data_IF_019150723101
#
_entry.id   IF_019150723101
#
_cell.length_a   1.000
_cell.length_b   1.000
_cell.length_c   1.000
_cell.angle_alpha   90.00
_cell.angle_beta   90.00
_cell.angle_gamma   90.00
#
_symmetry.space_group_name_H-M   'P 1'
#
loop_
_entity.id
_entity.type
_entity.pdbx_description
1 polymer ?
#
# COMPACT_ATOMS: atom_id res chain seq x y z
N UNK A 1 3.39 5.65 -19.11
CA UNK A 1 4.51 4.17 -18.19
C UNK A 1 4.13 4.86 -16.94
N UNK A 2 3.78 3.95 -15.93
CA UNK A 2 3.52 3.93 -14.55
C UNK A 2 4.63 3.23 -13.67
N UNK A 3 5.12 4.27 -12.53
CA UNK A 3 5.56 3.66 -11.81
C UNK A 3 5.35 3.58 -10.06
N UNK A 4 5.87 2.25 -10.00
CA UNK A 4 5.58 1.71 -8.36
C UNK A 4 6.19 1.91 -7.23
N UNK A 5 6.25 2.84 -6.19
CA UNK A 5 7.72 2.92 -5.53
C UNK A 5 7.29 2.25 -3.75
N UNK A 6 8.25 1.41 -3.51
CA UNK A 6 8.15 0.64 -2.02
C UNK A 6 8.51 1.70 -0.86
N UNK A 7 7.66 1.59 0.15
CA UNK A 7 7.89 2.19 1.39
C UNK A 7 9.26 3.31 1.75
N UNK A 8 8.83 4.41 0.93
CA UNK A 8 9.45 5.58 1.09
C UNK A 8 9.98 5.55 2.58
N UNK A 9 9.29 5.19 3.71
CA UNK A 9 10.17 5.75 5.05
C UNK A 9 10.46 6.76 4.96
N UNK A 10 10.02 7.93 4.61
CA UNK A 10 11.01 9.53 5.05
C UNK A 10 11.89 9.98 3.62
N UNK A 11 12.19 8.47 3.04
CA UNK A 11 13.18 8.77 2.00
C UNK A 11 12.45 9.13 0.22
N UNK A 12 11.92 10.03 -0.12
CA UNK A 12 11.48 10.56 -0.76
C UNK A 12 12.55 10.86 -2.48
N UNK A 13 13.83 10.83 -1.75
CA UNK A 13 14.75 11.35 -3.29
C UNK A 13 14.76 10.35 -4.34
N UNK A 14 14.96 8.75 -4.08
CA UNK A 14 14.35 7.84 -4.88
C UNK A 14 13.22 8.25 -6.32
N UNK A 15 11.79 8.33 -5.32
CA UNK A 15 10.97 8.89 -6.24
C UNK A 15 11.02 9.72 -6.82
N UNK A 16 11.64 10.95 -6.55
CA UNK A 16 12.19 12.35 -7.23
C UNK A 16 12.74 12.14 -8.08
N UNK A 17 13.96 11.48 -8.17
CA UNK A 17 15.19 10.97 -8.97
C UNK A 17 14.67 10.47 -10.41
N UNK A 18 13.47 9.45 -10.12
CA UNK A 18 13.21 8.77 -10.83
C UNK A 18 11.77 9.18 -11.67
N UNK A 19 10.94 10.14 -10.88
CA UNK A 19 9.96 10.30 -11.92
C UNK A 19 10.69 11.34 -12.94
N UNK A 20 12.16 12.47 -12.29
CA UNK A 20 12.71 13.42 -13.40
C UNK A 20 13.65 12.83 -14.21
N UNK A 21 14.15 11.43 -14.29
CA UNK A 21 14.73 10.33 -15.26
C UNK A 21 13.93 10.15 -16.16
N UNK A 22 12.87 9.23 -15.70
CA UNK A 22 11.87 8.33 -16.64
C UNK A 22 10.57 8.91 -17.31
N UNK A 23 10.18 10.12 -16.74
CA UNK A 23 9.41 10.93 -17.23
C UNK A 23 7.99 10.37 -17.38
N UNK A 24 7.07 9.34 -16.00
CA UNK A 24 6.15 8.82 -15.81
C UNK A 24 5.25 9.67 -16.46
N UNK A 25 3.99 8.88 -16.33
CA UNK A 25 2.71 9.20 -16.43
C UNK A 25 2.05 9.61 -14.64
N UNK A 26 2.53 8.92 -14.35
CA UNK A 26 2.14 8.33 -12.90
C UNK A 26 2.73 7.68 -12.09
N UNK A 27 2.82 8.17 -10.74
CA UNK A 27 4.20 7.34 -9.24
C UNK A 27 2.70 7.23 -8.46
N UNK A 28 2.73 5.44 -8.44
CA UNK A 28 1.77 4.70 -7.34
C UNK A 28 2.71 4.82 -6.39
N UNK A 29 2.74 5.00 -4.52
CA UNK A 29 3.41 4.91 -3.57
C UNK A 29 2.20 3.69 -2.99
N UNK A 30 3.33 2.79 -2.57
CA UNK A 30 2.54 1.21 -1.85
C UNK A 30 2.80 1.29 -0.63
N UNK A 31 2.81 2.64 0.31
CA UNK A 31 2.65 2.73 1.62
C UNK A 31 3.41 2.98 2.80
N UNK A 32 3.47 3.86 3.80
CA UNK A 32 4.81 3.47 4.88
C UNK A 32 6.02 4.73 4.56
N UNK A 33 4.84 5.61 3.93
CA UNK A 33 5.33 7.16 3.87
C UNK A 33 6.20 7.55 5.29
N UNK A 34 6.19 7.46 6.01
CA UNK A 34 6.37 7.94 7.57
C UNK A 34 6.86 9.76 7.27
N UNK A 35 5.71 10.66 7.04
CA UNK A 35 5.82 11.62 6.74
C UNK A 35 5.90 12.72 7.55
N UNK A 36 7.15 13.59 8.12
CA UNK A 36 7.11 14.82 8.89
C UNK A 36 6.69 15.94 8.40
N UNK A 37 6.46 15.74 6.84
CA UNK A 37 5.22 17.09 6.59
C UNK A 37 4.31 16.70 5.45
N UNK A 38 3.74 17.29 4.95
CA UNK A 38 2.47 16.70 4.13
C UNK A 38 2.91 16.26 2.62
N UNK A 39 2.38 15.12 2.28
CA UNK A 39 2.62 14.48 0.92
C UNK A 39 2.97 15.47 -0.13
N UNK A 40 2.64 16.45 -0.42
CA UNK A 40 2.42 17.31 -1.33
C UNK A 40 3.80 18.39 -1.60
N UNK A 41 4.22 18.69 -0.01
CA UNK A 41 5.51 19.47 0.30
C UNK A 41 7.00 18.02 0.04
N UNK A 42 6.52 16.79 0.32
CA UNK A 42 7.60 16.06 0.03
C UNK A 42 7.68 15.45 -0.99
N UNK A 43 6.87 15.88 -1.81
CA UNK A 43 7.02 15.73 -3.51
C UNK A 43 6.89 16.99 -4.77
N UNK A 44 6.77 18.14 -4.34
CA UNK A 44 6.92 19.32 -4.65
C UNK A 44 7.48 19.35 -6.01
N UNK A 45 8.73 18.66 -5.73
CA UNK A 45 9.26 18.81 -6.64
C UNK A 45 9.03 18.35 -8.72
N UNK A 46 8.32 17.39 -8.49
CA UNK A 46 7.28 16.64 -9.01
C UNK A 46 6.29 16.77 -9.19
N UNK A 47 5.49 17.67 -8.74
CA UNK A 47 3.69 17.00 -8.85
C UNK A 47 3.38 17.92 -10.20
N UNK A 48 4.01 18.77 -10.85
CA UNK A 48 4.03 19.27 -12.30
C UNK A 48 4.35 18.65 -13.17
N UNK A 49 5.01 17.49 -13.13
CA UNK A 49 5.35 16.30 -13.82
C UNK A 49 4.90 14.95 -13.90
N UNK A 50 4.05 14.36 -13.01
CA UNK A 50 3.96 13.28 -12.91
C UNK A 50 2.66 13.13 -12.36
N UNK A 51 1.07 12.50 -12.42
CA UNK A 51 0.19 12.27 -11.56
C UNK A 51 0.71 11.74 -10.63
N UNK A 52 0.86 11.75 -8.80
CA UNK A 52 0.98 10.99 -7.69
C UNK A 52 -0.40 10.30 -6.85
N UNK A 53 0.13 9.18 -6.80
CA UNK A 53 -1.53 8.47 -5.93
C UNK A 53 -1.12 7.06 -5.18
N UNK A 54 -1.61 6.91 -4.16
CA UNK A 54 -0.92 6.27 -3.54
C UNK A 54 -2.08 5.32 -2.45
N UNK A 55 -1.49 4.14 -2.08
CA UNK A 55 -2.15 3.12 -0.95
C UNK A 55 -1.53 3.35 0.25
N UNK A 56 -2.13 3.97 1.60
CA UNK A 56 -1.49 3.71 3.03
C UNK A 56 -1.07 2.17 3.21
N UNK A 57 0.46 2.19 3.90
CA UNK A 57 1.12 0.79 4.53
C UNK A 57 0.59 1.22 6.08
N UNK A 58 1.09 0.28 6.58
CA UNK A 58 0.57 0.06 8.65
C UNK A 58 1.60 1.24 9.28
N UNK A 59 2.65 1.85 8.67
CA UNK A 59 3.12 2.73 9.20
C UNK A 59 2.23 4.33 9.63
N UNK A 60 1.76 4.44 7.92
CA UNK A 60 0.86 5.74 8.20
C UNK A 60 -0.20 5.99 9.06
N UNK A 61 -0.63 4.73 10.18
CA UNK A 61 -1.71 4.88 11.03
C UNK A 61 -0.87 5.10 12.07
N UNK A 62 0.12 5.18 12.45
CA UNK A 62 1.05 5.14 13.69
C UNK A 62 1.51 6.07 14.70
N UNK A 63 1.07 6.97 13.83
CA UNK A 63 1.10 8.51 14.36
C UNK A 63 0.04 9.74 14.02
N UNK A 64 -0.26 10.29 14.78
CA UNK A 64 -1.12 11.73 14.20
C UNK A 64 -0.72 12.39 12.98
N UNK A 65 0.53 13.05 13.45
CA UNK A 65 1.19 13.84 12.11
C UNK A 65 1.48 12.93 11.27
N UNK A 66 1.69 11.61 10.67
CA UNK A 66 2.13 11.15 9.90
C UNK A 66 0.63 11.04 8.85
N UNK A 67 -0.68 10.67 9.77
CA UNK A 67 -1.42 10.17 9.26
C UNK A 67 -2.72 11.65 8.36
N UNK A 68 -2.00 12.69 9.52
CA UNK A 68 -2.66 14.11 8.98
C UNK A 68 -1.97 14.33 7.67
N UNK A 69 -0.38 14.42 7.69
CA UNK A 69 0.29 14.63 6.64
C UNK A 69 0.19 13.64 5.29
N UNK A 70 -0.52 12.60 5.55
CA UNK A 70 -0.71 11.69 4.46
C UNK A 70 -2.36 11.90 3.78
N UNK A 71 -2.93 11.83 4.77
CA UNK A 71 -4.52 11.79 4.61
C UNK A 71 -5.45 13.27 4.36
N UNK A 72 -5.16 14.11 5.13
CA UNK A 72 -5.00 15.30 4.82
C UNK A 72 -4.11 16.63 3.63
N UNK A 73 -3.20 16.09 2.98
CA UNK A 73 -2.63 16.63 2.32
C UNK A 73 -3.30 16.82 1.10
N UNK A 74 -2.71 17.58 0.53
CA UNK A 74 -3.19 18.22 -1.22
C UNK A 74 -3.57 17.07 -1.97
N UNK A 75 -2.83 15.56 -1.64
CA UNK A 75 -2.81 14.63 -2.64
C UNK A 75 -4.07 13.59 -2.03
N UNK A 76 -4.52 13.95 -0.80
CA UNK A 76 -5.77 12.93 -0.01
C UNK A 76 -6.59 12.50 -0.39
N UNK A 77 -6.91 13.26 -1.65
CA UNK A 77 -7.97 13.12 -2.80
C UNK A 77 -7.26 12.01 -3.74
N UNK A 78 -5.77 11.37 -3.78
CA UNK A 78 -5.35 10.21 -4.92
C UNK A 78 -5.06 9.19 -3.86
N UNK A 79 -5.62 9.14 -2.65
CA UNK A 79 -6.09 7.53 -2.27
C UNK A 79 -6.28 6.60 -2.63
N UNK A 80 -5.99 5.75 -3.39
CA UNK A 80 -6.29 4.22 -4.07
C UNK A 80 -7.09 3.43 -3.32
N UNK A 81 -7.50 3.20 -1.87
CA UNK A 81 -7.33 2.13 -1.13
C UNK A 81 -9.09 2.35 -0.89
N UNK A 82 -9.57 0.94 -1.74
CA UNK A 82 -10.89 0.67 -1.43
C UNK A 82 -11.65 1.13 -3.32
N UNK A 83 -10.55 1.40 -3.99
CA UNK A 83 -11.29 1.70 -5.06
C UNK A 83 -10.55 1.26 -6.63
N UNK A 84 -11.24 1.79 -7.43
CA UNK A 84 -10.53 1.43 -8.60
C UNK A 84 -10.09 2.97 -9.70
N UNK A 85 -9.29 3.51 -10.03
CA UNK A 85 -9.39 4.66 -11.21
C UNK A 85 -8.38 4.31 -12.13
N UNK A 86 -9.07 4.92 -13.31
CA UNK A 86 -8.03 4.71 -14.29
C UNK A 86 -7.15 5.96 -14.78
N UNK A 87 -5.95 5.16 -15.02
CA UNK A 87 -4.63 5.64 -14.46
C UNK A 87 -3.22 5.25 -15.83
N UNK A 88 -3.24 6.17 -16.91
CA UNK A 88 -2.30 6.15 -18.24
C UNK A 88 -3.06 5.13 -18.60
N UNK A 89 -4.41 5.20 -18.88
CA UNK A 89 -5.35 4.20 -19.99
C UNK A 89 -5.89 2.59 -19.30
N UNK A 90 -5.18 2.20 -17.91
CA UNK A 90 -5.50 1.43 -17.22
C UNK A 90 -5.87 1.37 -16.05
N UNK A 91 -6.92 0.53 -15.57
CA UNK A 91 -7.69 0.08 -14.27
C UNK A 91 -6.77 0.00 -13.20
N UNK A 92 -6.63 1.29 -12.17
CA UNK A 92 -5.95 0.12 -11.09
C UNK A 92 -6.61 0.34 -9.69
N UNK A 93 -6.59 -0.63 -9.34
CA UNK A 93 -7.56 -1.21 -8.30
C UNK A 93 -6.29 -0.81 -6.82
N UNK A 94 -6.78 -0.38 -6.06
CA UNK A 94 -5.92 0.20 -4.43
C UNK A 94 -6.75 -0.81 -3.66
N UNK A 95 -5.65 -1.94 -2.62
CA UNK A 95 -6.33 -1.82 -1.25
C UNK A 95 -4.72 -1.59 -0.27
N UNK A 96 -4.84 -0.37 0.34
CA UNK A 96 -4.01 -0.14 1.35
C UNK A 96 -4.53 -0.60 2.09
N UNK A 97 -3.81 -0.75 3.31
CA UNK A 97 -3.38 -1.16 5.06
C UNK A 97 -2.92 -2.81 5.27
N UNK A 98 -2.85 -2.71 6.13
CA UNK A 98 -2.74 -4.10 6.93
C UNK A 98 -3.88 -4.96 7.24
N UNK A 99 -3.54 -6.70 7.43
CA UNK A 99 -4.81 -7.34 7.81
C UNK A 99 -4.41 -7.20 9.23
N UNK A 100 -5.41 -7.39 10.51
CA UNK A 100 -5.09 -7.26 11.98
C UNK A 100 -5.62 -7.92 12.34
N UNK A 101 -5.62 -9.29 13.25
CA UNK A 101 -6.23 -10.10 13.87
C UNK A 101 -7.52 -9.64 14.78
N UNK A 102 -7.56 -8.61 15.15
CA UNK A 102 -8.46 -7.40 15.77
C UNK A 102 -9.62 -7.60 15.20
N UNK A 103 -9.50 -6.76 13.74
CA UNK A 103 -10.45 -6.80 13.06
C UNK A 103 -11.05 -7.74 11.53
N UNK A 104 -10.15 -8.33 11.15
CA UNK A 104 -9.75 -9.06 9.88
C UNK A 104 -8.59 -10.13 9.50
N UNK A 105 -8.24 -11.47 10.06
CA UNK A 105 -6.82 -11.36 9.75
C UNK A 105 -7.61 -13.07 9.12
N UNK A 106 -7.25 -12.83 7.44
CA UNK A 106 -7.75 -14.21 6.53
C UNK A 106 -6.96 -15.36 7.56
N UNK A 107 -7.19 -16.48 6.85
CA UNK A 107 -8.55 -17.09 6.36
C UNK A 107 -9.70 -17.32 7.54
N UNK A 108 -9.41 -16.47 8.29
CA UNK A 108 -10.67 -16.53 9.78
C UNK A 108 -11.77 -15.52 9.11
N UNK A 109 -13.18 -15.64 9.85
CA UNK A 109 -14.16 -14.84 8.92
C UNK A 109 -13.44 -13.51 10.14
N UNK A 110 -14.38 -11.97 9.33
CA UNK A 110 -14.57 -10.89 9.92
C UNK A 110 -14.50 -11.03 11.68
N UNK A 111 -14.05 -10.10 11.99
CA UNK A 111 -14.19 -9.97 13.55
C UNK A 111 -15.15 -8.72 14.05
N UNK A 112 -14.06 -7.94 13.09
CA UNK A 112 -15.35 -6.61 13.05
C UNK A 112 -15.57 -6.51 10.72
N UNK A 113 -16.86 -6.71 10.48
CA UNK A 113 -17.00 -7.02 9.03
C UNK A 113 -16.60 -5.06 8.29
N UNK A 114 -17.47 -4.51 9.51
CA UNK A 114 -17.53 -2.84 8.33
C UNK A 114 -16.21 -1.78 9.98
N UNK A 115 -15.64 -0.64 9.74
CA UNK A 115 -15.63 0.66 10.50
C UNK A 115 -16.15 0.92 11.29
N UNK A 116 -18.02 0.48 11.19
CA UNK A 116 -19.09 1.05 11.98
C UNK A 116 -19.20 -0.27 12.83
N UNK A 117 -18.66 -1.11 12.55
CA UNK A 117 -19.33 -2.63 13.34
C UNK A 117 -17.93 -1.77 14.77
N UNK A 118 -16.96 -2.06 14.67
CA UNK A 118 -15.62 -1.57 15.30
C UNK A 118 -16.14 -0.42 15.98
N UNK A 119 -16.91 0.54 15.53
CA UNK A 119 -17.10 2.15 16.24
C UNK A 119 -18.23 1.77 17.18
N UNK A 120 -19.12 0.94 17.09
CA UNK A 120 -19.95 0.30 18.20
C UNK A 120 -19.59 0.12 19.17
N UNK A 121 -18.57 -0.92 19.30
CA UNK A 121 -17.57 -1.20 20.27
C UNK A 121 -16.83 -1.08 20.72
N UNK A 122 -16.18 0.00 20.00
CA UNK A 122 -15.15 0.82 21.03
C UNK A 122 -15.74 1.94 21.91
N UNK A 123 -15.35 1.53 23.15
CA UNK A 123 -15.83 2.37 24.27
C UNK A 123 -14.38 4.12 24.09
N UNK A 124 -15.58 4.92 24.65
CA UNK A 124 -15.55 6.47 24.40
C UNK A 124 -13.71 6.53 24.56
N UNK A 125 -13.10 5.74 25.54
CA UNK A 125 -11.58 5.96 26.03
C UNK A 125 -10.51 5.41 24.51
N UNK A 126 -11.23 4.51 23.94
CA UNK A 126 -10.22 4.13 22.94
C UNK A 126 -10.93 4.70 21.53
N UNK A 127 -11.73 6.01 21.50
CA UNK A 127 -11.71 6.62 20.07
C UNK A 127 -10.71 7.50 19.72
N UNK A 128 -10.34 8.34 18.28
CA UNK A 128 -9.78 8.94 17.93
C UNK A 128 -10.61 10.10 17.40
N UNK A 129 -10.72 11.20 17.65
CA UNK A 129 -11.50 11.71 17.15
C UNK A 129 -12.74 11.95 16.83
N UNK A 130 -13.54 11.29 17.55
CA UNK A 130 -14.27 10.90 17.98
C UNK A 130 -15.17 9.25 16.67
N UNK A 131 -13.56 8.74 16.34
CA UNK A 131 -14.62 7.79 15.34
C UNK A 131 -12.94 6.32 16.12
N UNK A 132 -13.00 5.59 15.23
CA UNK A 132 -12.37 4.34 15.32
C UNK A 132 -11.01 4.48 15.56
N UNK A 133 -10.18 3.68 16.58
CA UNK A 133 -8.55 3.96 16.99
C UNK A 133 -8.32 3.94 15.60
N UNK A 134 -6.68 5.28 15.64
CA UNK A 134 -6.22 5.55 14.57
C UNK A 134 -5.46 4.34 13.94
N UNK A 135 -5.03 3.47 14.28
CA UNK A 135 -4.20 2.17 13.92
C UNK A 135 -5.01 1.64 12.75
N UNK A 136 -6.66 1.77 12.51
CA UNK A 136 -7.49 0.90 12.46
C UNK A 136 -8.39 1.63 11.14
N UNK A 137 -7.68 3.01 10.86
CA UNK A 137 -7.87 3.35 9.49
C UNK A 137 -7.41 3.40 8.37
N UNK A 138 -5.74 2.79 8.68
CA UNK A 138 -4.53 1.56 7.51
C UNK A 138 -5.02 -0.02 8.15
N UNK A 139 -6.52 -0.61 8.59
CA UNK A 139 -6.69 -1.63 8.53
C UNK A 139 -7.57 -2.00 7.14
N UNK A 140 -6.94 -3.44 6.84
CA UNK A 140 -7.94 -3.83 6.07
C UNK A 140 -9.37 -4.48 6.67
N UNK A 141 -10.24 -3.57 6.09
CA UNK A 141 -11.80 -4.13 6.31
C UNK A 141 -12.69 -5.12 5.57
N UNK A 142 -13.45 -6.30 5.89
CA UNK A 142 -13.69 -7.13 4.58
C UNK A 142 -14.36 -6.14 3.88
N UNK A 143 -15.53 -5.24 4.57
CA UNK A 143 -16.70 -4.27 3.79
C UNK A 143 -15.60 -3.89 2.28
N UNK A 144 -14.16 -3.44 2.72
CA UNK A 144 -13.47 -2.95 1.51
C UNK A 144 -12.89 -3.48 0.31
N UNK A 145 -12.67 -4.71 1.11
CA UNK A 145 -12.08 -6.08 -0.21
C UNK A 145 -13.33 -6.70 -0.49
N UNK A 146 -14.44 -7.25 -0.06
CA UNK A 146 -15.63 -7.06 -0.61
C UNK A 146 -16.25 -6.40 -1.65
N UNK A 147 -16.20 -5.13 -1.40
CA UNK A 147 -16.91 -4.10 -1.93
C UNK A 147 -15.82 -3.66 -3.79
N UNK A 148 -14.61 -4.03 -3.21
CA UNK A 148 -13.36 -3.72 -4.42
C UNK A 148 -13.66 -5.32 -5.14
N UNK A 149 -13.80 -6.24 -4.99
CA UNK A 149 -13.69 -7.83 -5.41
C UNK A 149 -14.71 -7.76 -6.74
N UNK A 150 -15.88 -6.55 -6.46
CA UNK A 150 -17.10 -6.71 -7.56
C UNK A 150 -16.76 -5.72 -8.44
N UNK A 151 -15.78 -5.16 -8.51
CA UNK A 151 -14.70 -4.01 -9.49
C UNK A 151 -14.06 -5.42 -10.76
N UNK A 152 -13.90 -4.22 -11.52
CA UNK A 152 -12.58 -4.51 -12.48
C UNK A 152 -11.45 -3.81 -12.83
N UNK A 153 -10.29 -4.41 -12.50
CA UNK A 153 -8.69 -3.78 -12.76
C UNK A 153 -8.12 -4.70 -13.86
N UNK A 154 -7.37 -3.67 -14.12
CA UNK A 154 -5.98 -4.06 -14.80
C UNK A 154 -4.50 -5.05 -14.05
N UNK A 155 -4.27 -3.84 -12.83
CA UNK A 155 -3.85 -3.92 -12.29
C UNK A 155 -3.99 -3.82 -10.87
N UNK A 156 -3.81 -4.45 -9.53
CA UNK A 156 -3.90 -4.30 -8.25
C UNK A 156 -2.99 -4.35 -7.48
N UNK A 157 -2.66 -2.77 -6.98
CA UNK A 157 -1.57 -2.06 -5.92
C UNK A 157 -2.28 -2.73 -4.01
N UNK A 158 -1.10 -3.41 -3.18
CA UNK A 158 -1.71 -3.63 -2.08
C UNK A 158 -0.42 -3.16 -1.56
N UNK A 159 -0.44 -2.82 0.01
CA UNK A 159 0.35 -2.68 0.76
C UNK A 159 1.30 -4.54 1.50
N UNK A 160 0.22 -5.43 1.87
CA UNK A 160 0.51 -6.68 1.97
C UNK A 160 0.65 -7.07 0.61
N UNK A 161 1.52 -8.13 0.92
CA UNK A 161 1.68 -9.08 -0.36
C UNK A 161 0.47 -10.53 -0.28
N UNK A 162 0.46 -10.92 -1.48
CA UNK A 162 -0.62 -11.87 -2.14
C UNK A 162 0.74 -13.37 -1.88
N UNK A 163 0.30 -14.31 -1.82
CA UNK A 163 0.39 -15.49 -1.25
C UNK A 163 1.90 -15.81 -1.81
N UNK A 164 2.81 -15.03 -3.18
CA UNK A 164 3.61 -15.17 -3.77
C UNK A 164 4.63 -15.11 -2.53
N UNK A 165 4.81 -14.88 -1.15
CA UNK A 165 5.65 -13.91 -0.54
C UNK A 165 5.07 -15.20 1.01
N UNK A 166 6.34 -15.26 1.28
CA UNK A 166 6.09 -16.18 2.96
C UNK A 166 4.96 -16.04 3.93
N UNK A 167 5.08 -14.42 4.17
CA UNK A 167 4.46 -13.93 4.89
C UNK A 167 2.57 -13.37 4.18
N UNK A 168 2.24 -13.93 3.00
CA UNK A 168 1.47 -13.10 2.39
C UNK A 168 0.47 -13.81 1.94
N UNK A 169 -0.80 -13.54 1.59
CA UNK A 169 -2.32 -13.47 1.97
C UNK A 169 -2.88 -13.84 0.58
N UNK A 170 -3.40 -15.52 0.67
CA UNK A 170 -4.10 -15.98 -0.31
C UNK A 170 -5.42 -15.10 -0.64
N UNK A 171 -5.98 -14.83 0.26
CA UNK A 171 -6.89 -13.30 -0.58
C UNK A 171 -6.96 -12.58 -1.51
N UNK A 172 -5.73 -12.18 -1.28
CA UNK A 172 -5.25 -11.06 -2.20
C UNK A 172 -5.10 -11.24 -3.44
N UNK A 173 -4.84 -12.65 -3.73
CA UNK A 173 -4.84 -13.71 -4.77
C UNK A 173 -5.88 -13.79 -5.52
N UNK A 174 -6.69 -14.10 -4.41
CA UNK A 174 -8.56 -14.40 -4.78
C UNK A 174 -9.18 -13.06 -5.05
N UNK A 175 -8.73 -11.73 -4.60
CA UNK A 175 -9.09 -10.82 -5.35
C UNK A 175 -8.93 -10.20 -6.26
N UNK A 176 -7.31 -10.03 -6.56
CA UNK A 176 -6.73 -9.99 -8.10
C UNK A 176 -7.76 -10.77 -8.82
N UNK A 177 -7.78 -11.97 -8.93
CA UNK A 177 -8.71 -13.23 -9.68
C UNK A 177 -10.46 -12.45 -9.78
N UNK A 178 -10.62 -11.90 -8.88
CA UNK A 178 -11.78 -11.59 -9.07
C UNK A 178 -12.06 -10.43 -9.87
N UNK A 179 -11.29 -9.36 -9.97
CA UNK A 179 -10.83 -8.16 -10.59
C UNK A 179 -10.69 -8.19 -11.79
N UNK A 180 -10.02 -9.31 -12.33
CA UNK A 180 -9.50 -9.71 -13.50
C UNK A 180 -7.88 -8.97 -13.46
N UNK A 181 -7.03 -8.51 -12.50
CA UNK A 181 -5.95 -8.27 -12.96
C UNK A 181 -5.07 -9.67 -12.99
N UNK A 182 -4.17 -9.08 -13.97
CA UNK A 182 -3.37 -9.90 -14.40
C UNK A 182 -1.57 -9.28 -13.70
N UNK A 183 -1.97 -7.87 -13.25
CA UNK A 183 -0.56 -7.77 -12.64
C UNK A 183 -0.49 -7.20 -11.00
N UNK A 184 0.22 -7.49 -10.23
CA UNK A 184 -0.10 -7.18 -8.83
C UNK A 184 1.42 -6.27 -8.55
N UNK A 185 0.91 -5.23 -7.47
CA UNK A 185 2.58 -4.21 -7.22
C UNK A 185 2.12 -4.14 -5.41
N UNK A 186 2.95 -5.18 -4.91
CA UNK A 186 3.21 -4.97 -2.83
C UNK A 186 4.15 -4.59 -2.72
N UNK A 187 3.89 -3.54 -1.53
CA UNK A 187 5.47 -3.37 -0.84
C UNK A 187 5.20 -4.24 0.95
N UNK A 188 5.52 -3.60 1.52
CA UNK A 188 5.25 -3.87 2.95
C UNK A 188 7.14 -4.73 3.64
N UNK A 189 7.37 -5.65 2.70
CA UNK A 189 8.67 -6.56 3.00
C UNK A 189 9.63 -6.23 2.68
N UNK A 190 9.79 -4.68 2.14
CA UNK A 190 10.99 -4.75 1.71
C UNK A 190 11.96 -5.10 0.66
N UNK A 191 11.26 -6.47 -0.16
CA UNK A 191 12.22 -7.04 -0.98
C UNK A 191 11.79 -6.82 -2.14
N UNK A 192 12.57 -6.70 -2.97
CA UNK A 192 12.00 -6.97 -4.47
C UNK A 192 11.73 -7.96 -5.53
N UNK A 193 10.59 -8.72 -5.95
CA UNK A 193 10.87 -9.80 -6.35
C UNK A 193 9.81 -9.58 -7.66
N UNK A 194 10.11 -10.84 -8.43
CA UNK A 194 8.90 -10.71 -9.36
C UNK A 194 8.53 -12.76 -9.35
N UNK A 195 7.39 -12.82 -9.34
CA UNK A 195 6.36 -13.87 -9.32
C UNK A 195 5.00 -14.21 -10.12
N UNK A 196 5.14 -15.75 -10.35
CA UNK A 196 3.85 -15.60 -10.88
C UNK A 196 2.82 -16.24 -9.86
N UNK A 197 1.39 -16.20 -9.51
CA UNK A 197 0.50 -16.94 -9.02
C UNK A 197 -0.79 -17.36 -9.75
N UNK A 198 -1.43 -17.63 -9.68
CA UNK A 198 -2.99 -18.43 -9.97
C UNK A 198 -2.51 -19.16 -11.28
N UNK A 199 -1.75 -19.98 -11.15
CA UNK A 199 -1.26 -20.61 -12.48
C UNK A 199 -0.82 -19.97 -13.82
N UNK A 200 0.27 -18.99 -13.02
CA UNK A 200 0.43 -18.19 -14.18
C UNK A 200 -0.02 -16.98 -14.61
N UNK A 201 -1.45 -16.88 -14.16
CA UNK A 201 -2.44 -15.54 -14.88
C UNK A 201 -2.38 -14.30 -14.23
N UNK A 202 -1.14 -14.53 -12.86
CA UNK A 202 -1.05 -12.91 -12.93
C UNK A 202 0.57 -12.96 -11.93
N UNK A 203 1.02 -11.92 -12.67
CA UNK A 203 2.51 -11.30 -12.18
C UNK A 203 2.49 -10.55 -11.12
N UNK A 204 3.33 -11.01 -10.27
CA UNK A 204 3.45 -10.10 -9.25
C UNK A 204 4.77 -9.62 -8.61
N UNK A 205 4.66 -8.24 -8.28
CA UNK A 205 5.46 -7.74 -7.86
C UNK A 205 6.08 -7.18 -6.69
N UNK A 206 7.04 -8.00 -5.77
CA UNK A 206 7.35 -6.70 -4.32
C UNK A 206 8.21 -5.78 -5.07
N UNK A 207 8.50 -4.95 -4.61
CA UNK A 207 9.23 -3.62 -4.50
C UNK A 207 9.44 -3.57 -3.15
N UNK A 208 10.99 -3.29 -3.09
CA UNK A 208 11.71 -3.15 -1.75
C UNK A 208 11.65 -1.71 -1.68
N UNK A 209 12.11 -1.07 -0.10
CA UNK A 209 12.41 -0.25 0.84
C UNK A 209 12.74 1.06 0.04
N UNK A 210 11.79 2.68 -0.41
CA UNK A 210 13.01 3.55 -1.28
C UNK A 210 13.09 2.91 -2.80
N UNK A 211 12.57 1.82 -2.84
CA UNK A 211 13.03 1.24 -4.21
C UNK A 211 11.96 1.82 -5.38
N UNK A 212 12.27 1.51 -6.55
CA UNK A 212 11.44 2.01 -7.98
C UNK A 212 11.58 0.57 -9.07
N UNK A 213 10.05 0.38 -9.81
CA UNK A 213 9.98 -0.57 -10.76
C UNK A 213 9.15 0.20 -11.53
N UNK A 214 9.30 -0.56 -13.13
CA UNK A 214 8.31 -0.34 -14.07
C UNK A 214 6.99 -0.79 -13.74
N UNK A 215 6.00 -0.29 -14.49
CA UNK A 215 5.19 -1.60 -14.50
C UNK A 215 5.13 -2.87 -15.02
N UNK A 216 7.09 -3.22 -15.69
CA UNK A 216 7.12 -4.58 -15.96
C UNK A 216 7.58 -5.23 -15.11
N UNK A 217 7.53 -4.40 -13.60
CA UNK A 217 8.64 -5.10 -12.56
C UNK A 217 10.01 -4.97 -12.77
N UNK A 218 10.43 -4.11 -13.76
CA UNK A 218 12.20 -4.03 -14.10
C UNK A 218 12.23 -2.98 -13.07
N UNK A 219 13.58 -3.00 -12.15
CA UNK A 219 13.85 -2.15 -10.87
C UNK A 219 14.97 -1.18 -12.01
N UNK A 220 14.03 0.18 -11.61
CA UNK A 220 15.07 1.44 -12.11
C UNK A 220 15.61 1.96 -10.80
N UNK A 221 14.90 1.86 -9.82
CA UNK A 221 16.13 2.23 -8.56
C UNK A 221 15.94 1.01 -7.67
N UNK A 222 17.06 0.19 -7.15
CA UNK A 222 17.10 -0.57 -6.13
C UNK A 222 17.00 -0.16 -4.54
N UNK A 223 15.76 -1.16 -4.01
CA UNK A 223 15.81 -0.83 -2.86
C UNK A 223 16.93 -0.70 -1.64
N UNK A 224 17.14 -0.21 -0.44
CA UNK A 224 17.84 -0.35 0.60
C UNK A 224 17.62 -1.68 0.81
N UNK A 225 18.62 -2.50 1.74
CA UNK A 225 18.42 -3.53 2.19
C UNK A 225 17.48 -3.28 3.69
N UNK A 226 16.83 -4.29 4.36
CA UNK A 226 16.07 -4.19 5.94
C UNK A 226 17.65 -4.58 6.45
N UNK A 227 18.43 -3.58 6.96
CA UNK A 227 19.12 -3.89 8.70
C UNK A 227 18.79 -5.28 9.42
N UNK A 228 19.17 -5.90 8.89
CA UNK A 228 18.80 -7.12 9.67
C UNK A 228 19.11 -6.94 11.73
N UNK A 229 17.95 -6.88 12.08
CA UNK A 229 18.09 -6.74 13.74
C UNK A 229 19.52 -7.41 14.08
N UNK A 230 20.46 -6.76 14.42
CA UNK A 230 21.79 -7.53 15.31
C UNK A 230 20.94 -8.39 16.09
N UNK A 231 20.77 -9.67 16.20
CA UNK A 231 20.79 -10.68 16.89
C UNK A 231 21.21 -9.90 18.37
N UNK A 232 20.51 -10.03 19.07
CA UNK A 232 20.78 -9.59 20.54
C UNK A 232 21.64 -11.18 21.38
N UNK A 233 22.52 -10.83 21.75
CA UNK A 233 23.59 -11.44 22.15
C UNK A 233 22.90 -11.72 23.31
N UNK A 234 22.47 -13.32 23.21
CA UNK A 234 21.97 -13.72 24.90
C UNK A 234 23.17 -13.93 25.71
N UNK A 235 23.06 -13.09 26.21
CA UNK A 235 24.82 -12.90 27.40
C UNK A 235 24.27 -14.23 28.39
N UNK A 236 24.81 -15.09 28.84
CA UNK A 236 25.24 -16.36 29.29
C UNK A 236 25.50 -15.43 30.80
#
# INVERSE_FOLDING_TARGET
>A
MILFAGDPHGDFKPIIRGVKTYSPQAVILLGDCDLDRSLDEELAEILDLTEVWFIPGNHDGDQDNWYDNLFSSKLGDRNLHGRVVEIDGKRIAGLGGVFREKIWRPPAKPRFPTRQDLLHTCGKGQRWRDNIPRKHHVTIFWQDYAALRKQKADILVTHEAPSSHRFGFKELDDLALALGANKMFHGHHHEHYSRTICRGKITVHGVGKSGLCDENGNVLIIGKEQEQPRLKSSAT
#
